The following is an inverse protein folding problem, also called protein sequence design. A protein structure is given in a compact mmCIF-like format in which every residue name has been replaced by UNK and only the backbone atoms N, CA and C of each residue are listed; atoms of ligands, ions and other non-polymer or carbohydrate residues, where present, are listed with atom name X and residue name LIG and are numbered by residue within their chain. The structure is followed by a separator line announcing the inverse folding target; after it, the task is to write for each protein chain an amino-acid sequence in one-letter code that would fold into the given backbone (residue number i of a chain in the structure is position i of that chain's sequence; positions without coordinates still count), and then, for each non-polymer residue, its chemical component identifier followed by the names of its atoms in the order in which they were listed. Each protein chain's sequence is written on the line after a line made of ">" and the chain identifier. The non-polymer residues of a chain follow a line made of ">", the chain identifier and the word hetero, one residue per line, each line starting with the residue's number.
data_IF_602661592525
#
_entry.id   IF_602661592525
#
_cell.length_a   1.000
_cell.length_b   1.000
_cell.length_c   1.000
_cell.angle_alpha   90.00
_cell.angle_beta   90.00
_cell.angle_gamma   90.00
#
_symmetry.space_group_name_H-M   'P 1'
#
loop_
_entity.id
_entity.type
_entity.pdbx_description
1 polymer ?
#
# COMPACT_ATOMS: atom_id res chain seq x y z
N UNK A 1 -27.91 25.16 -10.56
CA UNK A 1 -27.61 23.22 -10.79
C UNK A 1 -26.79 23.40 -11.23
N UNK A 2 -25.70 23.09 -12.05
CA UNK A 2 -24.62 22.72 -12.25
C UNK A 2 -23.40 23.24 -11.54
N UNK A 3 -23.31 24.38 -10.77
CA UNK A 3 -22.20 24.36 -9.58
C UNK A 3 -22.17 23.55 -8.41
N UNK A 4 -23.77 23.20 -7.93
CA UNK A 4 -24.57 22.65 -6.72
C UNK A 4 -23.81 20.89 -7.06
N UNK A 5 -24.21 21.31 -8.20
CA UNK A 5 -23.93 19.28 -8.65
C UNK A 5 -22.24 18.95 -8.59
N UNK A 6 -21.58 19.75 -9.19
CA UNK A 6 -20.09 19.77 -8.48
C UNK A 6 -19.34 19.93 -7.58
N UNK A 7 -20.02 20.59 -6.55
CA UNK A 7 -19.72 20.50 -5.03
C UNK A 7 -20.25 19.28 -4.12
N UNK A 8 -21.38 18.83 -4.56
CA UNK A 8 -21.51 17.58 -4.46
C UNK A 8 -20.73 16.38 -4.57
N UNK A 9 -20.87 16.28 -5.96
CA UNK A 9 -19.74 15.17 -6.78
C UNK A 9 -18.02 15.52 -5.82
N UNK A 10 -17.44 16.76 -5.76
CA UNK A 10 -16.10 16.26 -4.59
C UNK A 10 -16.98 16.11 -3.62
N UNK A 11 -17.61 16.36 -2.59
CA UNK A 11 -17.50 15.92 -1.06
C UNK A 11 -17.97 14.56 -1.04
N UNK A 12 -18.75 14.01 -1.80
CA UNK A 12 -18.64 12.57 -2.10
C UNK A 12 -17.92 12.12 -2.62
N UNK A 13 -16.86 12.57 -3.06
CA UNK A 13 -15.54 12.07 -3.44
C UNK A 13 -14.53 11.64 -2.04
N UNK A 14 -14.43 12.81 -1.34
CA UNK A 14 -13.93 13.16 -0.22
C UNK A 14 -14.73 11.84 0.76
N UNK A 15 -15.56 11.91 0.82
CA UNK A 15 -16.86 11.08 2.18
C UNK A 15 -16.12 9.25 1.28
N UNK A 16 -15.83 9.32 0.05
CA UNK A 16 -15.76 7.77 -0.46
C UNK A 16 -13.93 7.41 -0.41
N UNK A 17 -13.02 8.47 -0.05
CA UNK A 17 -11.80 7.94 0.47
C UNK A 17 -11.62 7.19 1.37
N UNK A 18 -11.13 6.09 1.08
CA UNK A 18 -10.80 4.74 2.32
C UNK A 18 -9.52 5.58 3.06
N UNK A 19 -9.70 5.41 4.18
CA UNK A 19 -8.85 6.03 5.52
C UNK A 19 -7.37 4.87 5.04
N UNK A 20 -6.32 5.97 4.98
CA UNK A 20 -5.44 5.46 4.54
C UNK A 20 -5.08 5.51 6.22
N UNK A 21 -4.97 3.92 6.74
CA UNK A 21 -4.48 3.58 8.02
C UNK A 21 -2.98 2.63 8.13
N UNK A 22 -2.81 3.17 9.12
CA UNK A 22 -0.71 3.27 9.25
C UNK A 22 -1.18 1.31 10.31
N UNK A 23 -0.14 0.78 9.72
CA UNK A 23 0.10 -0.50 9.89
C UNK A 23 0.59 -0.54 12.09
N UNK A 24 -0.11 -1.50 12.37
CA UNK A 24 -0.26 -1.64 13.65
C UNK A 24 0.52 -3.40 13.97
N UNK A 25 1.11 -3.09 15.02
CA UNK A 25 2.06 -4.57 15.33
C UNK A 25 0.56 -5.86 15.29
N UNK A 26 0.79 -6.39 14.86
CA UNK A 26 0.11 -7.72 14.74
C UNK A 26 -1.23 -7.67 13.85
N UNK A 27 -0.63 -6.44 12.82
CA UNK A 27 -1.50 -6.54 11.47
C UNK A 27 -1.14 -7.81 10.58
N UNK A 28 -1.48 -8.32 9.68
CA UNK A 28 -1.06 -8.93 8.66
C UNK A 28 -0.09 -7.99 7.33
N UNK A 29 1.10 -8.41 7.60
CA UNK A 29 1.21 -7.50 6.17
C UNK A 29 1.17 -7.58 5.26
N UNK A 30 0.52 -6.47 4.63
CA UNK A 30 0.17 -6.31 2.78
C UNK A 30 1.16 -7.30 1.92
N UNK A 31 0.65 -7.75 0.89
CA UNK A 31 1.51 -8.17 0.62
C UNK A 31 2.09 -7.50 -0.57
N UNK A 32 3.24 -7.40 -0.82
CA UNK A 32 4.07 -6.23 -2.00
C UNK A 32 4.91 -6.87 -3.00
N UNK A 33 5.03 -6.60 -3.98
CA UNK A 33 6.18 -7.02 -4.95
C UNK A 33 7.42 -6.51 -4.97
N UNK A 34 8.19 -7.03 -4.46
CA UNK A 34 9.58 -6.52 -4.90
C UNK A 34 10.00 -5.91 -6.10
N UNK A 35 10.31 -4.56 -6.70
CA UNK A 35 10.43 -4.14 -8.34
C UNK A 35 11.70 -5.12 -9.18
N UNK A 36 12.59 -4.75 -8.66
CA UNK A 36 13.81 -5.74 -9.34
C UNK A 36 14.88 -5.76 -7.97
N UNK A 37 14.95 -7.04 -7.63
CA UNK A 37 15.93 -8.03 -7.01
C UNK A 37 17.24 -7.59 -7.34
N UNK A 38 18.90 -7.92 -6.55
CA UNK A 38 19.73 -7.64 -7.31
C UNK A 38 20.44 -8.51 -8.71
N UNK A 39 19.39 -9.87 -8.46
CA UNK A 39 19.29 -10.86 -9.59
C UNK A 39 18.48 -10.58 -10.53
N UNK A 40 17.91 -9.49 -10.83
CA UNK A 40 16.64 -8.71 -11.49
C UNK A 40 15.42 -9.80 -11.62
N UNK A 41 15.39 -10.82 -10.73
CA UNK A 41 14.00 -11.50 -10.52
C UNK A 41 12.66 -10.50 -9.54
N UNK A 42 11.48 -10.56 -9.76
CA UNK A 42 10.16 -10.42 -9.73
C UNK A 42 10.09 -11.25 -8.23
N UNK A 43 9.79 -10.67 -6.81
CA UNK A 43 9.40 -11.51 -6.11
C UNK A 43 8.42 -10.95 -5.27
N UNK A 44 7.44 -11.95 -4.65
CA UNK A 44 6.62 -11.25 -3.15
C UNK A 44 6.89 -11.93 -2.36
N UNK A 45 5.99 -10.25 -1.23
CA UNK A 45 6.21 -10.87 0.25
C UNK A 45 5.81 -12.43 0.48
N UNK A 46 4.45 -12.84 -0.51
CA UNK A 46 3.78 -14.18 0.01
C UNK A 46 4.98 -15.33 -0.63
N UNK A 47 5.51 -14.89 -1.19
CA UNK A 47 6.54 -16.08 -1.83
C UNK A 47 7.51 -16.86 -0.26
N UNK A 48 7.54 -15.82 0.34
CA UNK A 48 8.54 -16.05 2.18
C UNK A 48 7.86 -16.84 3.14
N UNK A 49 6.27 -17.40 2.66
CA UNK A 49 5.56 -17.97 3.74
C UNK A 49 6.02 -18.97 4.09
N UNK A 50 6.09 -19.43 5.58
CA UNK A 50 6.54 -19.96 6.13
C UNK A 50 8.06 -19.92 6.22
N UNK A 51 8.70 -19.07 6.17
CA UNK A 51 9.70 -18.26 6.83
C UNK A 51 9.75 -17.11 8.15
N UNK A 52 10.86 -16.98 8.49
CA UNK A 52 10.93 -16.05 9.66
C UNK A 52 11.35 -14.84 8.69
N UNK A 53 10.68 -13.39 8.55
CA UNK A 53 11.11 -12.45 7.06
C UNK A 53 11.40 -11.31 8.40
N UNK A 54 12.30 -10.30 8.43
CA UNK A 54 12.26 -9.10 8.89
C UNK A 54 12.14 -8.29 7.54
N UNK A 55 11.80 -7.13 7.16
CA UNK A 55 11.50 -6.45 6.03
C UNK A 55 12.41 -5.13 6.90
N UNK A 56 13.38 -4.76 6.26
CA UNK A 56 14.60 -3.91 6.16
C UNK A 56 14.21 -2.34 4.94
N UNK A 57 14.12 -1.42 5.35
CA UNK A 57 13.48 -0.06 4.22
C UNK A 57 15.14 0.97 4.48
N UNK A 58 15.96 0.62 3.34
CA UNK A 58 16.95 1.52 3.38
C UNK A 58 17.40 2.07 1.78
N UNK A 59 18.40 3.35 1.89
CA UNK A 59 18.79 3.69 0.74
C UNK A 59 20.22 4.21 0.90
N UNK A 60 20.76 4.04 -0.37
CA UNK A 60 21.86 4.75 -0.41
C UNK A 60 21.90 5.85 -0.86
N UNK A 61 22.44 6.87 -0.30
CA UNK A 61 22.32 8.74 -0.78
C UNK A 61 23.67 8.59 -1.28
#
# INVERSE_FOLDING_TARGET
>A
MRKLVLFLALFASIALAGEARALEAGDVAPDITFGQTWNGEQKKLSDFRGEFVLLNFWATW
#
